data_IF_393626839796
#
_entry.id   IF_393626839796
#
_cell.length_a   1.000
_cell.length_b   1.000
_cell.length_c   1.000
_cell.angle_alpha   90.00
_cell.angle_beta   90.00
_cell.angle_gamma   90.00
#
_symmetry.space_group_name_H-M   'P 1'
#
loop_
_entity.id
_entity.type
_entity.pdbx_description
1 polymer ?
#
# COMPACT_ATOMS: atom_id res chain seq x y z
N UNK A 1 11.32 5.08 -0.86
CA UNK A 1 10.72 4.98 -1.66
C UNK A 1 11.64 3.78 -2.56
N UNK A 2 11.65 2.52 -1.76
CA UNK A 2 12.16 1.22 -2.51
C UNK A 2 11.84 0.66 -3.39
N UNK A 3 12.36 0.66 -4.27
CA UNK A 3 11.86 -0.16 -5.74
C UNK A 3 12.64 -2.14 -5.55
N UNK A 4 11.51 -3.25 -5.84
CA UNK A 4 11.68 -4.59 -5.99
C UNK A 4 12.35 -5.39 -7.68
N UNK A 5 13.11 -5.02 -7.76
CA UNK A 5 13.34 -5.72 -9.09
C UNK A 5 13.50 -7.07 -8.92
N UNK A 6 13.37 -8.42 -9.48
CA UNK A 6 14.02 -9.46 -9.86
C UNK A 6 15.06 -9.51 -10.83
N UNK A 7 16.50 -10.16 -10.59
CA UNK A 7 16.89 -9.96 -11.72
C UNK A 7 17.61 -11.53 -11.62
N UNK A 8 16.66 -11.45 -13.12
CA UNK A 8 16.93 -13.35 -13.22
C UNK A 8 18.26 -13.38 -13.98
N UNK A 9 18.96 -14.47 -13.30
CA UNK A 9 20.52 -15.28 -14.29
C UNK A 9 20.25 -15.60 -15.51
N UNK A 10 20.99 -15.02 -16.14
CA UNK A 10 21.32 -15.70 -18.21
C UNK A 10 21.15 -17.20 -17.68
N UNK A 11 20.56 -17.86 -18.58
CA UNK A 11 20.99 -19.10 -18.71
C UNK A 11 22.03 -19.96 -18.36
N UNK A 12 21.60 -20.90 -17.40
CA UNK A 12 21.52 -22.56 -18.03
C UNK A 12 21.36 -23.40 -17.07
N UNK A 13 20.40 -24.58 -17.06
CA UNK A 13 20.63 -25.65 -16.22
C UNK A 13 20.38 -25.55 -14.93
N UNK A 14 18.84 -26.01 -14.41
CA UNK A 14 17.97 -26.75 -13.62
C UNK A 14 19.01 -26.70 -12.52
N UNK A 15 19.10 -26.17 -10.86
CA UNK A 15 18.40 -26.60 -9.95
C UNK A 15 18.11 -25.58 -8.57
N UNK A 16 16.88 -25.55 -8.10
CA UNK A 16 16.71 -24.74 -7.22
C UNK A 16 17.58 -24.20 -6.23
N UNK A 17 18.19 -22.67 -6.27
CA UNK A 17 19.05 -22.72 -5.23
C UNK A 17 18.64 -21.03 -4.77
N UNK A 18 18.14 -20.51 -3.70
CA UNK A 18 17.97 -19.23 -3.35
C UNK A 18 17.97 -17.96 -4.19
N UNK A 19 17.29 -17.70 -4.02
CA UNK A 19 16.97 -15.86 -4.84
C UNK A 19 17.31 -14.58 -3.53
N UNK A 20 18.72 -14.55 -3.61
CA UNK A 20 19.14 -13.69 -2.37
C UNK A 20 18.35 -12.08 -3.26
N UNK A 21 17.99 -11.68 -2.44
CA UNK A 21 17.35 -10.35 -2.53
C UNK A 21 18.46 -9.30 -1.89
N UNK A 22 19.37 -8.45 -3.01
CA UNK A 22 20.34 -8.06 -2.68
C UNK A 22 19.91 -6.52 -2.33
N UNK A 23 19.96 -5.53 -1.29
CA UNK A 23 19.55 -4.75 -0.86
C UNK A 23 21.06 -3.66 -1.74
N UNK A 24 20.71 -2.60 -2.99
CA UNK A 24 21.21 -2.03 -3.62
C UNK A 24 21.09 -0.54 -3.05
N UNK A 25 22.20 0.13 -2.86
CA UNK A 25 22.40 1.66 -1.93
C UNK A 25 21.98 2.42 -3.33
N UNK A 26 21.13 3.96 -2.92
CA UNK A 26 21.12 4.51 -3.75
C UNK A 26 22.14 5.38 -4.80
N UNK A 27 23.25 5.07 -4.75
CA UNK A 27 24.63 5.54 -4.82
C UNK A 27 24.95 4.99 -6.64
N UNK A 28 24.46 4.47 -7.29
CA UNK A 28 25.38 4.18 -8.43
C UNK A 28 25.08 4.82 -9.42
N UNK A 29 25.51 5.68 -10.13
CA UNK A 29 25.74 6.53 -11.11
C UNK A 29 24.97 5.54 -12.83
N UNK A 30 23.88 6.32 -13.15
CA UNK A 30 23.54 5.59 -13.87
C UNK A 30 24.74 5.72 -15.14
N UNK A 31 25.59 4.69 -15.50
CA UNK A 31 26.05 4.42 -16.80
C UNK A 31 24.86 4.02 -18.04
N UNK A 32 25.06 5.08 -18.91
CA UNK A 32 24.14 5.35 -19.92
C UNK A 32 23.96 3.77 -21.41
N UNK A 33 23.72 2.50 -20.88
CA UNK A 33 23.32 1.67 -21.29
C UNK A 33 21.95 1.13 -21.82
N UNK A 34 21.91 1.36 -22.85
CA UNK A 34 20.26 1.37 -23.50
C UNK A 34 19.62 0.58 -22.72
N UNK A 35 18.53 -0.12 -22.27
CA UNK A 35 17.84 -1.23 -21.27
C UNK A 35 17.19 -1.58 -22.62
N UNK A 36 17.94 -2.90 -23.24
CA UNK A 36 17.03 -3.71 -24.15
C UNK A 36 15.56 -3.94 -23.67
N UNK A 37 15.22 -3.26 -24.31
CA UNK A 37 13.61 -3.58 -24.24
C UNK A 37 13.82 -4.95 -24.56
N UNK A 38 13.29 -5.92 -23.84
CA UNK A 38 13.02 -6.77 -24.62
C UNK A 38 11.31 -7.13 -25.79
N UNK A 39 11.13 -7.64 -26.99
CA UNK A 39 10.46 -6.77 -27.34
C UNK A 39 9.00 -7.37 -27.13
N UNK A 40 7.61 -6.91 -27.17
CA UNK A 40 6.38 -7.92 -26.66
C UNK A 40 6.34 -9.07 -27.22
N UNK A 41 6.39 -10.29 -26.15
CA UNK A 41 6.30 -11.45 -26.44
C UNK A 41 3.90 -11.38 -26.37
N UNK A 42 3.81 -11.05 -27.65
CA UNK A 42 2.25 -11.63 -27.73
C UNK A 42 1.74 -12.57 -27.30
N UNK A 43 1.84 -12.74 -25.84
CA UNK A 43 1.27 -13.53 -24.91
C UNK A 43 -0.67 -13.49 -25.83
N UNK A 44 -1.01 -14.64 -26.60
CA UNK A 44 -2.38 -14.76 -26.73
C UNK A 44 -3.19 -14.77 -25.02
N UNK A 45 -3.59 -13.88 -24.53
CA UNK A 45 -4.57 -13.63 -23.89
C UNK A 45 -5.92 -14.31 -24.02
N UNK A 46 -6.24 -15.90 -24.05
CA UNK A 46 -7.22 -16.26 -24.48
C UNK A 46 -7.87 -15.87 -22.96
N UNK A 47 -8.90 -15.10 -22.84
CA UNK A 47 -9.97 -14.47 -21.90
C UNK A 47 -11.06 -15.48 -21.52
N UNK A 48 -10.50 -16.82 -21.14
CA UNK A 48 -11.42 -17.73 -20.48
C UNK A 48 -11.84 -17.16 -19.30
N UNK A 49 -13.40 -16.88 -19.19
CA UNK A 49 -14.29 -16.66 -18.27
C UNK A 49 -13.59 -16.65 -16.82
N UNK A 50 -14.60 -15.11 -16.10
CA UNK A 50 -14.41 -14.88 -14.81
C UNK A 50 -13.74 -15.61 -13.97
N UNK A 51 -12.39 -15.84 -13.69
CA UNK A 51 -11.66 -16.44 -12.62
C UNK A 51 -12.15 -16.20 -11.30
N UNK A 52 -12.94 -17.11 -10.45
CA UNK A 52 -13.23 -16.43 -9.43
C UNK A 52 -12.01 -16.19 -8.23
N UNK A 53 -12.10 -14.65 -8.35
CA UNK A 53 -10.84 -14.03 -7.60
C UNK A 53 -10.67 -15.19 -6.14
N UNK A 54 -9.15 -15.46 -5.91
CA UNK A 54 -9.22 -16.04 -4.75
C UNK A 54 -7.88 -15.01 -3.85
N UNK A 55 -9.36 -14.30 -3.17
CA UNK A 55 -8.93 -13.17 -1.76
C UNK A 55 -7.56 -13.59 -1.38
N UNK A 56 -7.92 -15.23 -0.83
CA UNK A 56 -6.94 -15.74 0.44
C UNK A 56 -5.49 -16.15 -0.45
N UNK A 57 -5.33 -16.54 -1.57
CA UNK A 57 -4.42 -16.24 -2.38
C UNK A 57 -3.26 -15.22 -2.31
N UNK A 58 -4.05 -13.81 -2.77
CA UNK A 58 -3.46 -12.65 -2.51
C UNK A 58 -3.22 -11.99 -1.56
N UNK A 59 -3.36 -12.58 -0.11
CA UNK A 59 -3.59 -12.25 0.64
C UNK A 59 -2.36 -12.98 1.31
N UNK A 60 -2.01 -14.13 1.54
CA UNK A 60 -0.57 -15.12 1.27
C UNK A 60 0.17 -14.88 0.35
N UNK A 61 0.83 -13.45 0.06
CA UNK A 61 1.47 -13.20 -0.75
C UNK A 61 2.90 -12.84 0.20
N UNK A 62 3.82 -13.35 -0.53
CA UNK A 62 5.11 -12.87 0.61
C UNK A 62 4.88 -11.47 0.83
N UNK A 63 4.60 -10.48 -0.27
CA UNK A 63 4.32 -8.86 -0.11
C UNK A 63 3.46 -8.24 0.81
N UNK A 64 2.08 -9.22 0.89
CA UNK A 64 1.46 -9.15 2.04
C UNK A 64 1.31 -9.31 3.06
N UNK A 65 2.52 -10.44 2.99
CA UNK A 65 2.63 -11.07 4.61
C UNK A 65 3.83 -10.38 5.15
N UNK A 66 4.77 -9.11 4.45
CA UNK A 66 5.27 -8.24 4.99
C UNK A 66 4.54 -6.91 5.10
N UNK A 67 3.31 -6.62 4.69
CA UNK A 67 2.73 -5.57 5.41
C UNK A 67 1.87 -6.17 6.47
N UNK A 68 1.64 -7.13 6.44
CA UNK A 68 1.00 -7.32 7.58
C UNK A 68 1.47 -7.50 8.77
N UNK A 69 3.13 -7.75 8.95
CA UNK A 69 3.47 -7.73 9.76
C UNK A 69 4.15 -6.13 10.44
N UNK A 70 3.86 -5.26 9.29
CA UNK A 70 4.11 -3.93 10.37
C UNK A 70 3.74 -3.46 11.34
N UNK A 71 4.12 -2.67 12.88
CA UNK A 71 3.56 -2.59 13.93
C UNK A 71 2.36 -2.11 14.03
N UNK A 72 2.07 -1.17 13.38
CA UNK A 72 0.11 -0.91 13.10
C UNK A 72 -0.57 -2.18 12.70
N UNK A 73 -0.48 -3.15 12.28
CA UNK A 73 -1.13 -4.70 12.16
C UNK A 73 -1.17 -5.13 13.10
N UNK A 74 -0.27 -4.90 13.99
CA UNK A 74 0.21 -5.67 14.94
C UNK A 74 -0.75 -5.25 16.06
N UNK A 75 -0.70 -3.95 16.46
CA UNK A 75 -1.65 -3.14 17.06
C UNK A 75 -2.85 -2.71 17.17
N UNK A 76 -3.39 -3.04 15.62
CA UNK A 76 -4.41 -2.88 15.35
C UNK A 76 -4.85 -3.84 14.32
N UNK A 77 -5.03 -5.24 14.67
CA UNK A 77 -5.36 -6.05 13.66
C UNK A 77 -6.40 -6.15 13.16
N UNK A 78 -6.46 -6.03 11.13
CA UNK A 78 -6.97 -6.12 10.35
C UNK A 78 -7.54 -7.26 9.50
N UNK A 79 -8.87 -7.25 9.19
CA UNK A 79 -9.45 -8.63 8.33
C UNK A 79 -10.08 -7.95 6.97
N UNK A 80 -9.77 -6.59 6.40
CA UNK A 80 -10.61 -6.39 4.91
C UNK A 80 -10.74 -7.66 4.00
N UNK A 81 -12.15 -7.65 3.59
CA UNK A 81 -12.99 -8.40 2.66
C UNK A 81 -12.32 -8.31 1.26
N UNK A 82 -11.88 -7.00 1.41
CA UNK A 82 -11.87 -6.55 -0.57
C UNK A 82 -12.22 -6.94 -1.44
N UNK A 83 -14.12 -7.59 -1.29
CA UNK A 83 -14.52 -7.82 -2.06
C UNK A 83 -15.05 -7.11 -3.56
N UNK A 84 -15.17 -5.76 -3.13
CA UNK A 84 -14.95 -4.23 -4.58
C UNK A 84 -13.76 -4.72 -5.53
N UNK A 85 -12.90 -5.39 -5.46
CA UNK A 85 -11.47 -5.38 -5.99
C UNK A 85 -12.03 -6.69 -6.85
N UNK A 86 -12.83 -7.31 -7.15
CA UNK A 86 -13.46 -8.09 -8.00
C UNK A 86 -13.88 -7.60 -9.35
N UNK A 87 -13.82 -6.08 -9.25
CA UNK A 87 -14.46 -5.67 -10.62
C UNK A 87 -12.80 -4.62 -11.32
N UNK A 88 -11.85 -5.09 -10.83
CA UNK A 88 -10.64 -5.13 -11.62
C UNK A 88 -9.60 -6.41 -12.02
N UNK A 89 -9.36 -6.23 -13.04
CA UNK A 89 -8.24 -6.92 -13.37
C UNK A 89 -7.56 -7.37 -12.77
N UNK A 90 -7.37 -9.18 -12.99
CA UNK A 90 -6.59 -9.80 -11.38
C UNK A 90 -5.03 -9.15 -11.46
N UNK A 91 -4.49 -9.06 -12.31
CA UNK A 91 -2.79 -8.84 -12.18
C UNK A 91 -2.87 -7.57 -11.44
N UNK A 92 -3.87 -6.21 -11.41
CA UNK A 92 -4.13 -5.07 -10.73
C UNK A 92 -4.61 -4.98 -9.46
N UNK A 93 -5.25 -6.29 -8.44
CA UNK A 93 -6.03 -6.70 -7.58
C UNK A 93 -4.93 -6.41 -6.10
N UNK A 94 -3.59 -7.17 -6.19
CA UNK A 94 -3.07 -7.22 -5.45
C UNK A 94 -2.10 -5.59 -4.95
N UNK A 95 -1.91 -4.99 -6.28
CA UNK A 95 -1.22 -3.83 -6.03
C UNK A 95 -2.33 -2.81 -5.32
N UNK A 96 -3.83 -2.92 -6.06
CA UNK A 96 -4.70 -1.98 -4.91
C UNK A 96 -4.57 -2.40 -3.32
N UNK A 97 -5.41 -3.92 -3.28
CA UNK A 97 -4.86 -4.39 -1.99
C UNK A 97 -3.52 -3.69 -0.99
N UNK A 98 -2.68 -3.97 -1.42
CA UNK A 98 -1.17 -3.32 -0.94
C UNK A 98 -1.54 -2.15 -0.81
N UNK A 99 -1.77 -1.04 -2.03
CA UNK A 99 -2.31 0.62 -1.72
C UNK A 99 -3.31 0.67 -0.03
N UNK A 100 -4.38 0.00 -0.52
CA UNK A 100 -4.76 0.13 0.91
C UNK A 100 -4.50 -0.04 1.91
N UNK A 101 -4.04 -1.15 2.30
CA UNK A 101 -3.42 -1.46 3.26
C UNK A 101 -2.42 -0.22 3.88
N UNK A 102 -1.52 0.20 2.83
CA UNK A 102 -0.45 1.18 3.10
C UNK A 102 -1.12 2.25 3.90
N UNK A 103 -2.34 2.45 3.24
CA UNK A 103 -3.06 4.20 3.23
C UNK A 103 -3.84 3.68 4.80
N UNK A 104 -4.21 2.42 5.34
CA UNK A 104 -4.76 2.23 6.79
C UNK A 104 -3.51 2.85 7.33
N UNK A 105 -1.66 2.02 6.50
CA UNK A 105 -1.25 2.44 7.77
C UNK A 105 -0.80 3.81 8.32
N UNK A 106 -1.00 4.99 6.98
CA UNK A 106 -0.75 5.98 6.90
C UNK A 106 -1.25 7.13 7.52
N UNK A 107 -2.46 6.61 7.45
CA UNK A 107 -3.67 6.96 8.28
C UNK A 107 -3.62 6.76 10.01
N UNK A 108 -3.27 5.56 10.10
CA UNK A 108 -3.37 5.22 11.11
C UNK A 108 -1.96 5.35 11.97
N UNK A 109 -1.14 6.48 11.41
CA UNK A 109 0.40 6.74 12.15
C UNK A 109 0.06 8.43 12.25
N UNK A 110 -0.63 9.14 11.65
CA UNK A 110 -0.92 10.60 11.79
C UNK A 110 -0.64 10.96 13.07
N UNK A 111 -0.14 11.88 13.23
CA UNK A 111 0.44 12.67 14.94
C UNK A 111 0.13 14.22 14.67
N UNK A 112 -0.29 15.05 15.69
CA UNK A 112 -0.62 16.30 16.26
C UNK A 112 0.40 17.54 15.93
N UNK A 113 1.46 16.84 15.52
CA UNK A 113 2.78 17.90 15.30
C UNK A 113 3.39 17.09 13.63
N UNK A 114 1.94 16.73 12.98
CA UNK A 114 2.08 16.73 11.08
C UNK A 114 2.01 18.32 11.12
N UNK A 115 2.69 18.68 10.29
CA UNK A 115 2.56 20.33 9.69
C UNK A 115 1.66 20.41 8.76
N UNK A 116 1.10 19.59 8.28
CA UNK A 116 0.00 19.79 7.30
C UNK A 116 -1.23 18.58 7.41
N UNK A 117 -2.34 18.72 7.79
CA UNK A 117 -3.15 17.80 7.65
C UNK A 117 -4.02 18.24 6.90
N UNK A 118 -4.50 17.41 5.84
CA UNK A 118 -5.90 17.83 5.28
C UNK A 118 -6.77 16.42 5.88
N UNK A 119 -7.51 17.02 6.89
CA UNK A 119 -8.90 16.35 7.59
C UNK A 119 -9.64 15.50 6.13
N UNK A 120 -10.31 16.55 5.68
CA UNK A 120 -11.35 16.24 4.41
C UNK A 120 -10.55 14.76 3.61
N UNK A 121 -8.67 14.99 3.25
CA UNK A 121 -8.49 13.97 2.62
C UNK A 121 -8.40 12.80 3.44
N UNK A 122 -8.32 12.63 4.80
CA UNK A 122 -8.09 11.57 5.69
C UNK A 122 -9.72 10.94 5.76
N UNK A 123 -10.38 11.53 5.97
CA UNK A 123 -11.85 11.13 6.18
C UNK A 123 -12.41 10.16 4.90
N UNK A 124 -12.07 11.36 3.69
CA UNK A 124 -12.39 10.46 2.21
C UNK A 124 -11.45 9.21 2.30
N UNK A 125 -10.34 8.95 2.24
CA UNK A 125 -9.30 7.55 2.89
C UNK A 125 -10.15 6.86 3.24
N UNK A 126 -10.87 7.17 5.00
CA UNK A 126 -10.89 6.49 5.27
C UNK A 126 -12.67 5.27 5.21
N UNK A 127 -13.47 6.40 4.42
CA UNK A 127 -14.67 5.82 3.50
C UNK A 127 -14.38 4.39 2.58
N UNK A 128 -13.50 4.93 1.51
CA UNK A 128 -12.55 4.13 1.01
C UNK A 128 -12.00 2.94 1.70
N UNK A 129 -11.50 3.05 2.80
CA UNK A 129 -10.89 1.76 3.64
C UNK A 129 -12.07 0.99 3.95
N UNK A 130 -13.07 1.43 4.25
CA UNK A 130 -14.31 1.03 5.29
C UNK A 130 -15.12 0.29 4.13
N UNK A 131 -15.07 0.46 3.16
CA UNK A 131 -15.65 -0.34 1.94
C UNK A 131 -15.05 -1.31 1.33
N UNK A 132 -13.89 -1.60 1.82
CA UNK A 132 -12.89 -2.62 1.53
C UNK A 132 -12.98 -3.22 2.61
N UNK A 133 -13.63 -2.93 3.58
CA UNK A 133 -13.60 -4.02 5.25
C UNK A 133 -12.73 -4.00 6.07
N UNK A 134 -12.39 -2.44 6.15
CA UNK A 134 -11.23 -2.23 7.01
C UNK A 134 -12.08 -1.83 8.40
N UNK A 135 -11.52 -1.99 9.47
CA UNK A 135 -12.11 -1.22 10.57
C UNK A 135 -11.79 0.22 11.17
N UNK A 136 -12.21 1.10 10.84
CA UNK A 136 -12.01 2.14 10.87
C UNK A 136 -11.69 3.00 12.07
N UNK A 137 -12.61 2.59 12.76
CA UNK A 137 -13.41 3.48 13.74
C UNK A 137 -12.46 3.74 14.78
N UNK A 138 -11.81 3.21 15.13
CA UNK A 138 -10.57 3.58 15.97
C UNK A 138 -9.42 4.60 15.49
N UNK A 139 -9.22 5.22 14.31
CA UNK A 139 -8.80 5.34 13.24
C UNK A 139 -9.39 7.15 13.21
N UNK A 140 -10.62 6.80 13.25
CA UNK A 140 -11.77 8.06 12.88
C UNK A 140 -12.31 8.64 14.31
N UNK A 141 -12.32 8.39 15.26
CA UNK A 141 -12.01 8.75 16.37
C UNK A 141 -11.06 9.52 16.64
N UNK A 142 -10.14 9.30 16.55
CA UNK A 142 -8.50 9.81 16.47
C UNK A 142 -8.15 11.06 15.82
N UNK A 143 -8.61 10.87 14.40
CA UNK A 143 -8.55 11.79 13.30
C UNK A 143 -8.90 12.94 13.63
N UNK A 144 -10.66 12.49 14.07
CA UNK A 144 -11.65 14.25 14.87
C UNK A 144 -11.08 14.24 15.88
N UNK A 145 -10.64 13.52 16.97
CA UNK A 145 -9.91 14.62 18.19
C UNK A 145 -8.76 15.33 17.85
N UNK A 146 -8.17 15.05 16.84
CA UNK A 146 -7.06 15.65 15.93
C UNK A 146 -7.62 17.01 15.49
N UNK A 147 -8.46 16.96 14.70
CA UNK A 147 -9.27 18.28 13.98
C UNK A 147 -9.29 18.77 15.19
N UNK A 148 -10.21 18.95 15.98
CA UNK A 148 -10.66 19.55 17.29
C UNK A 148 -9.34 19.94 18.08
N UNK A 149 -8.73 19.22 18.02
CA UNK A 149 -7.37 20.06 18.99
C UNK A 149 -6.76 21.14 18.01
N UNK A 150 -7.34 21.00 16.56
CA UNK A 150 -6.07 21.85 15.67
C UNK A 150 -7.02 23.31 15.95
N UNK A 151 -8.28 22.77 15.45
CA UNK A 151 -9.67 24.13 15.74
C UNK A 151 -9.23 24.91 17.07
N UNK A 152 -9.09 24.35 17.82
CA UNK A 152 -8.88 24.96 19.69
C UNK A 152 -7.71 25.53 19.60
N UNK A 153 -6.29 25.28 19.34
CA UNK A 153 -4.92 25.45 18.82
C UNK A 153 -5.54 27.09 17.53
N UNK A 154 -6.39 26.87 16.70
CA UNK A 154 -6.41 28.20 15.73
C UNK A 154 -6.98 29.11 16.45
N UNK A 155 -8.03 29.41 17.36
CA UNK A 155 -9.10 29.76 17.96
C UNK A 155 -8.54 30.74 18.96
N UNK A 156 -7.02 29.68 19.74
CA UNK A 156 -6.61 30.49 20.92
C UNK A 156 -5.22 31.76 20.35
N UNK A 157 -5.03 31.01 19.07
CA UNK A 157 -4.27 32.02 18.54
C UNK A 157 -4.75 33.59 17.81
N UNK A 158 -5.63 33.03 17.37
CA UNK A 158 -6.38 34.66 17.16
C UNK A 158 -6.99 35.35 18.31
N UNK A 159 -7.52 34.61 19.23
CA UNK A 159 -7.73 35.34 20.42
C UNK A 159 -6.49 36.35 20.78
N UNK A 160 -4.98 35.55 20.92
CA UNK A 160 -4.58 36.35 21.33
C UNK A 160 -3.77 37.33 20.89
N UNK A 161 -4.56 37.70 18.95
CA UNK A 161 -3.85 38.32 18.27
C UNK A 161 -4.88 39.55 18.15
N UNK A 162 -6.00 39.78 18.76
CA UNK A 162 -7.06 40.57 18.38
C UNK A 162 -6.80 41.41 19.84
#
# INVERSE_FOLDING_TARGET
>A
MLYLMAVEPADSSSKAEDIEMAIVPFNMVYADEPISICQPIAIRVETQGASKINFRFMMDSPIMRFVQAVDVFQSMPQEPHFRPLAEYEEFLQEGIALRLMMNFVNVATIQASDPIINFDSLLKCLSELELHGFNVEAVQSRILELQSMKDSQEKLYRSRLS
#
